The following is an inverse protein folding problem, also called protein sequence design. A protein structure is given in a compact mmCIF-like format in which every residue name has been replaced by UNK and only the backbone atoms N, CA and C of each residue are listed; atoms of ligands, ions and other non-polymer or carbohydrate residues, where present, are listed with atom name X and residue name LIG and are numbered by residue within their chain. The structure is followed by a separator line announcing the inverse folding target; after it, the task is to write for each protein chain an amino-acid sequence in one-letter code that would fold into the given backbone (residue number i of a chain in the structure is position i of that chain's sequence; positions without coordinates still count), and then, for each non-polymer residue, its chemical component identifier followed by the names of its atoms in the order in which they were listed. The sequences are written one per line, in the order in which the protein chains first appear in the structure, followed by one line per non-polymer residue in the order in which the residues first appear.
data_IF_567908203230
#
_entry.id   IF_567908203230
#
_cell.length_a   1.000
_cell.length_b   1.000
_cell.length_c   1.000
_cell.angle_alpha   90.00
_cell.angle_beta   90.00
_cell.angle_gamma   90.00
#
_symmetry.space_group_name_H-M   'P 1'
#
loop_
_entity.id
_entity.type
_entity.pdbx_description
1 polymer ?
#
# COMPACT_ATOMS: atom_id res chain seq x y z
N UNK A 1 33.03 -43.52 -17.72
CA UNK A 1 32.37 -42.69 -18.55
C UNK A 1 30.57 -43.66 -19.15
N UNK A 2 30.20 -42.92 -18.92
CA UNK A 2 28.88 -43.39 -19.63
C UNK A 2 27.54 -43.09 -19.41
N UNK A 3 26.96 -41.44 -19.43
CA UNK A 3 25.91 -41.05 -19.49
C UNK A 3 24.70 -41.25 -18.67
N UNK A 4 24.79 -39.99 -17.73
CA UNK A 4 24.15 -39.27 -17.28
C UNK A 4 22.59 -39.18 -18.19
N UNK A 5 21.38 -40.02 -17.32
CA UNK A 5 19.72 -39.74 -18.45
C UNK A 5 19.16 -38.64 -17.19
N UNK A 6 19.89 -37.42 -16.72
CA UNK A 6 18.91 -36.44 -16.02
C UNK A 6 17.91 -36.18 -17.27
N UNK A 7 16.82 -37.16 -17.46
CA UNK A 7 15.23 -36.75 -17.82
C UNK A 7 14.62 -35.51 -17.23
N UNK A 8 15.44 -34.22 -17.77
CA UNK A 8 14.95 -32.73 -17.20
C UNK A 8 13.28 -32.61 -18.28
N UNK A 9 12.05 -33.08 -17.76
CA UNK A 9 11.19 -33.27 -17.90
C UNK A 9 10.82 -31.77 -17.93
N UNK A 10 10.90 -30.60 -18.95
CA UNK A 10 10.41 -29.77 -19.13
C UNK A 10 8.77 -29.68 -19.13
N UNK A 11 7.95 -29.72 -18.17
CA UNK A 11 7.12 -30.21 -18.03
C UNK A 11 6.88 -28.77 -17.86
N UNK A 12 6.20 -27.91 -18.64
CA UNK A 12 5.67 -26.46 -18.12
C UNK A 12 5.23 -26.43 -17.46
N UNK A 13 5.73 -25.95 -16.06
CA UNK A 13 5.14 -25.43 -14.82
C UNK A 13 4.41 -24.28 -14.96
N UNK A 14 3.15 -24.65 -15.18
CA UNK A 14 1.78 -23.31 -15.20
C UNK A 14 2.54 -23.07 -13.80
N UNK A 15 3.20 -22.02 -13.96
CA UNK A 15 3.38 -21.01 -12.17
C UNK A 15 2.33 -21.29 -11.46
N UNK A 16 2.24 -21.95 -10.43
CA UNK A 16 1.98 -21.86 -9.38
C UNK A 16 2.10 -20.76 -8.67
N UNK A 17 1.21 -19.40 -8.70
CA UNK A 17 1.44 -18.67 -7.42
C UNK A 17 0.96 -18.50 -6.26
N UNK A 18 1.39 -18.06 -5.11
CA UNK A 18 1.11 -18.61 -3.98
C UNK A 18 -0.21 -17.63 -4.08
N UNK A 19 -0.99 -18.49 -2.94
CA UNK A 19 -2.76 -17.43 -2.72
C UNK A 19 -2.21 -16.68 -1.78
N UNK A 20 -2.37 -15.07 -1.73
CA UNK A 20 -2.07 -14.36 -0.92
C UNK A 20 -3.28 -14.39 0.13
N UNK A 21 -3.19 -14.38 1.32
CA UNK A 21 -3.92 -14.41 2.88
C UNK A 21 -4.54 -13.36 3.36
N UNK A 22 -5.38 -12.58 3.00
CA UNK A 22 -6.07 -11.40 3.51
C UNK A 22 -6.67 -11.73 4.68
N UNK A 23 -6.31 -11.01 6.03
CA UNK A 23 -7.28 -10.74 7.06
C UNK A 23 -8.00 -10.50 7.47
N UNK A 24 -8.27 -9.64 6.34
CA UNK A 24 -9.61 -8.57 6.06
C UNK A 24 -10.60 -8.69 5.47
N UNK A 25 -11.79 -9.55 5.35
CA UNK A 25 -12.33 -10.28 4.35
C UNK A 25 -12.67 -9.21 3.71
N UNK A 26 -13.08 -7.71 4.63
CA UNK A 26 -13.77 -6.86 3.32
C UNK A 26 -12.59 -5.97 2.65
N UNK A 27 -11.31 -6.48 2.74
CA UNK A 27 -10.05 -5.95 1.92
C UNK A 27 -10.28 -7.16 0.44
N UNK A 28 -10.08 -8.38 1.19
CA UNK A 28 -10.13 -9.37 -0.63
C UNK A 28 -11.52 -9.10 -0.89
N UNK A 29 -12.60 -9.00 -0.53
CA UNK A 29 -14.01 -8.69 -1.12
C UNK A 29 -14.08 -7.78 -2.42
N UNK A 30 -12.89 -6.67 -1.91
CA UNK A 30 -13.12 -5.39 -2.20
C UNK A 30 -11.85 -5.40 -3.70
N UNK A 31 -10.72 -6.04 -3.49
CA UNK A 31 -10.12 -6.76 -4.41
C UNK A 31 -11.25 -7.57 -5.95
N UNK A 32 -11.90 -8.02 -5.32
CA UNK A 32 -12.79 -9.12 -5.89
C UNK A 32 -13.61 -8.15 -7.11
N UNK A 33 -13.61 -7.17 -6.75
CA UNK A 33 -14.56 -6.32 -7.64
C UNK A 33 -13.99 -5.36 -9.05
N UNK A 34 -14.95 -4.91 -9.86
CA UNK A 34 -14.23 -3.99 -10.88
C UNK A 34 -13.79 -2.87 -10.81
N UNK A 35 -13.19 -2.41 -11.42
CA UNK A 35 -13.08 -0.84 -11.44
C UNK A 35 -11.82 -0.44 -10.28
N UNK A 36 -11.44 -1.44 -9.38
CA UNK A 36 -10.60 -1.18 -8.21
C UNK A 36 -9.00 -1.05 -8.82
N UNK A 37 -8.89 -1.51 -9.62
CA UNK A 37 -7.05 -1.95 -9.89
C UNK A 37 -7.24 -1.15 -11.67
N UNK A 38 -5.74 -0.49 -11.60
CA UNK A 38 -5.31 -0.33 -12.51
C UNK A 38 -3.99 -1.34 -13.17
N UNK A 39 -3.93 -1.66 -14.82
CA UNK A 39 -2.00 -1.78 -14.85
C UNK A 39 -1.46 -0.37 -15.59
N UNK A 40 0.11 -0.96 -15.29
CA UNK A 40 0.67 -0.15 -15.73
C UNK A 40 0.86 1.02 -16.81
N UNK A 41 -0.44 1.05 -17.61
CA UNK A 41 -0.93 1.39 -18.85
C UNK A 41 -2.04 2.54 -18.41
N UNK A 42 -2.12 2.76 -16.92
CA UNK A 42 -3.51 2.88 -16.21
C UNK A 42 -5.01 2.70 -17.01
N UNK A 43 -4.72 1.48 -17.59
CA UNK A 43 -6.08 0.71 -17.97
C UNK A 43 -6.59 0.04 -16.76
N UNK A 44 -7.79 0.26 -16.62
CA UNK A 44 -8.86 -0.40 -15.63
C UNK A 44 -8.79 -2.39 -15.65
N UNK A 45 -8.12 -3.29 -15.24
CA UNK A 45 -8.44 -4.30 -14.92
C UNK A 45 -8.92 -5.07 -13.95
N UNK A 46 -9.53 -6.31 -13.85
CA UNK A 46 -9.65 -7.36 -12.93
C UNK A 46 -8.79 -7.60 -12.07
N UNK A 47 -8.44 -8.22 -11.19
CA UNK A 47 -7.05 -8.47 -10.41
C UNK A 47 -7.48 -10.11 -10.58
N UNK A 48 -8.32 -10.63 -10.01
CA UNK A 48 -8.81 -12.11 -10.33
C UNK A 48 -9.21 -12.29 -11.54
N UNK A 49 -8.00 -13.18 -12.37
CA UNK A 49 -7.91 -12.82 -13.69
C UNK A 49 -8.30 -14.51 -14.03
N UNK A 50 -8.20 -15.55 -13.18
CA UNK A 50 -8.49 -17.03 -12.87
C UNK A 50 -9.82 -17.09 -12.68
N UNK A 51 -10.41 -15.93 -12.21
CA UNK A 51 -11.91 -16.35 -12.19
C UNK A 51 -12.09 -17.26 -10.69
N UNK A 52 -11.10 -17.73 -9.86
CA UNK A 52 -10.99 -18.33 -8.70
C UNK A 52 -11.50 -18.17 -7.46
N UNK A 53 -11.93 -16.56 -7.37
CA UNK A 53 -12.23 -15.75 -6.23
C UNK A 53 -11.00 -15.71 -5.25
N UNK A 54 -9.90 -16.10 -5.25
CA UNK A 54 -8.87 -16.02 -4.76
C UNK A 54 -7.92 -14.91 -5.03
N UNK A 55 -7.02 -14.59 -4.89
CA UNK A 55 -6.24 -13.22 -5.70
C UNK A 55 -4.71 -13.94 -4.99
N UNK A 56 -3.80 -14.40 -5.87
CA UNK A 56 -2.67 -14.58 -6.02
C UNK A 56 -1.64 -14.22 -6.50
N UNK A 57 -0.12 -14.25 -5.96
CA UNK A 57 1.10 -13.04 -6.01
C UNK A 57 1.25 -12.49 -7.52
N UNK A 58 0.82 -13.28 -8.37
CA UNK A 58 1.33 -12.92 -9.94
C UNK A 58 0.18 -12.62 -10.00
N UNK A 59 -1.20 -12.34 -10.11
CA UNK A 59 -2.45 -11.37 -9.67
C UNK A 59 -2.06 -9.85 -9.33
N UNK A 60 -1.49 -9.92 -8.01
CA UNK A 60 -1.19 -8.50 -7.73
C UNK A 60 0.04 -7.78 -7.91
N UNK A 61 1.41 -8.68 -8.65
CA UNK A 61 2.17 -7.69 -9.23
C UNK A 61 1.82 -7.29 -10.83
N UNK A 62 0.88 -7.36 -11.36
CA UNK A 62 0.12 -6.95 -12.44
C UNK A 62 -0.59 -5.76 -12.31
N UNK A 63 -0.65 -5.23 -10.92
CA UNK A 63 -1.53 -4.19 -10.61
C UNK A 63 -0.49 -3.11 -10.63
N UNK A 64 -0.76 -1.48 -10.75
CA UNK A 64 0.19 -0.25 -10.48
C UNK A 64 -0.78 0.51 -9.88
N UNK A 65 -2.06 0.24 -9.96
CA UNK A 65 -2.99 1.46 -9.25
C UNK A 65 -4.03 0.54 -8.87
N UNK A 66 -4.06 0.93 -7.00
CA UNK A 66 -5.64 0.60 -6.56
C UNK A 66 -6.29 1.60 -5.49
N UNK A 67 -7.60 1.13 -6.02
CA UNK A 67 -8.70 2.13 -4.97
C UNK A 67 -9.22 0.65 -4.35
N UNK A 68 -8.69 1.04 -2.92
CA UNK A 68 -9.51 0.13 -1.54
C UNK A 68 -10.62 1.63 -0.98
N UNK A 69 -11.25 2.34 -1.52
CA UNK A 69 -11.89 3.37 -0.82
C UNK A 69 -13.32 2.95 -0.09
N UNK A 70 -13.79 3.53 0.93
CA UNK A 70 -15.00 3.28 1.35
C UNK A 70 -15.44 2.03 1.17
N UNK A 71 -14.91 1.21 2.02
CA UNK A 71 -14.66 -0.36 2.25
C UNK A 71 -14.96 -1.01 3.44
N UNK A 72 -14.94 -0.15 4.40
CA UNK A 72 -14.57 -0.75 5.62
C UNK A 72 -13.68 -2.14 6.35
N UNK A 73 -12.82 -1.51 5.46
CA UNK A 73 -10.66 -2.51 5.90
C UNK A 73 -10.59 -1.66 7.10
N UNK A 74 -10.05 -2.53 7.53
CA UNK A 74 -9.28 -2.10 9.16
C UNK A 74 -7.72 -2.58 8.70
N UNK A 75 -7.61 -3.88 7.93
CA UNK A 75 -6.26 -4.15 8.11
C UNK A 75 -5.57 -4.65 6.61
N UNK A 76 -4.38 -3.94 6.56
CA UNK A 76 -4.27 -4.48 4.84
C UNK A 76 -3.12 -5.50 4.90
N UNK A 77 -3.40 -6.18 5.40
CA UNK A 77 -2.53 -7.84 5.40
C UNK A 77 -2.72 -8.28 4.01
N UNK A 78 -1.86 -8.25 3.32
CA UNK A 78 -1.57 -9.10 1.65
C UNK A 78 -1.44 -7.61 1.05
N UNK A 79 -1.60 -6.56 1.37
CA UNK A 79 -0.96 -5.77 0.27
C UNK A 79 0.27 -5.43 0.03
N UNK A 80 1.45 -5.78 1.08
CA UNK A 80 2.67 -6.10 0.50
C UNK A 80 3.07 -7.29 -0.84
N UNK A 81 2.13 -7.70 -1.65
CA UNK A 81 2.34 -8.43 -2.37
C UNK A 81 2.18 -7.80 -3.84
N UNK A 82 1.56 -6.52 -3.49
CA UNK A 82 1.03 -5.69 -4.77
C UNK A 82 2.51 -4.90 -4.80
N UNK A 83 3.44 -5.52 -5.39
CA UNK A 83 4.71 -5.09 -5.55
C UNK A 83 4.72 -3.85 -6.53
N UNK A 84 4.40 -3.74 -6.99
CA UNK A 84 4.56 -3.31 -8.40
C UNK A 84 3.41 -1.79 -7.88
N UNK A 85 2.98 -1.62 -7.07
CA UNK A 85 2.11 -0.22 -6.89
C UNK A 85 2.98 0.92 -6.38
N UNK A 86 2.13 1.99 -7.34
CA UNK A 86 2.56 3.19 -7.38
C UNK A 86 1.85 3.98 -7.02
N UNK A 87 0.30 3.81 -6.79
CA UNK A 87 -1.06 4.62 -6.37
C UNK A 87 -1.85 3.82 -5.77
N UNK A 88 -2.31 4.39 -4.43
CA UNK A 88 -2.73 3.80 -3.45
C UNK A 88 -4.11 5.05 -3.09
N UNK A 89 -5.22 4.34 -3.23
CA UNK A 89 -6.17 5.27 -2.41
C UNK A 89 -6.93 3.65 -1.61
N UNK A 90 -6.50 4.28 -0.34
CA UNK A 90 -7.73 3.77 0.79
C UNK A 90 -7.83 4.58 1.51
N UNK A 91 -8.92 6.08 1.10
CA UNK A 91 -9.64 6.74 1.85
C UNK A 91 -10.86 6.46 2.36
N UNK A 92 -11.17 6.87 3.81
CA UNK A 92 -12.56 6.19 3.89
C UNK A 92 -13.01 5.03 4.44
N UNK A 93 -11.86 4.73 5.38
CA UNK A 93 -11.99 3.08 5.86
C UNK A 93 -11.73 3.17 7.54
N UNK A 94 -11.15 2.07 8.08
CA UNK A 94 -10.90 1.98 9.36
C UNK A 94 -9.77 1.58 9.80
N UNK A 95 -8.49 2.04 8.63
CA UNK A 95 -7.31 1.06 9.17
C UNK A 95 -6.87 1.46 10.23
N UNK A 96 -5.83 1.01 10.83
CA UNK A 96 -5.65 1.45 12.20
C UNK A 96 -3.74 0.85 12.44
N UNK A 97 -3.43 0.08 11.34
CA UNK A 97 -1.67 0.20 11.08
C UNK A 97 -1.80 0.10 9.50
N UNK A 98 -0.57 0.68 9.71
CA UNK A 98 0.04 0.88 8.23
C UNK A 98 1.56 -0.13 7.66
N UNK A 99 1.97 -0.46 8.87
CA UNK A 99 3.30 -1.29 8.72
C UNK A 99 3.43 -1.99 7.17
N UNK A 100 2.57 -2.86 6.97
CA UNK A 100 2.78 -3.73 5.24
C UNK A 100 2.99 -2.71 4.20
N UNK A 101 2.51 -1.24 4.54
CA UNK A 101 2.92 -0.23 3.41
C UNK A 101 4.52 -0.05 3.15
N UNK A 102 5.09 -0.53 3.99
CA UNK A 102 6.40 -0.39 3.98
C UNK A 102 7.17 -1.25 3.12
N UNK A 103 6.58 -2.54 2.75
CA UNK A 103 6.89 -2.92 1.60
C UNK A 103 6.48 -2.69 0.30
N UNK A 104 6.05 -1.71 -0.01
CA UNK A 104 5.68 -1.21 -0.99
C UNK A 104 6.72 0.28 -1.80
N UNK A 105 7.45 -0.72 -2.62
CA UNK A 105 9.12 -0.03 -2.84
C UNK A 105 8.63 1.17 -3.92
N UNK A 106 7.66 0.76 -4.54
CA UNK A 106 7.49 1.45 -6.18
C UNK A 106 6.05 2.78 -5.34
N UNK A 107 5.15 2.87 -4.57
CA UNK A 107 4.59 3.63 -3.99
C UNK A 107 5.54 5.21 -4.03
N UNK A 108 4.12 5.94 -5.09
CA UNK A 108 4.79 7.42 -5.48
C UNK A 108 3.38 8.16 -4.66
N UNK A 109 2.23 7.86 -4.78
CA UNK A 109 1.23 8.42 -3.83
C UNK A 109 0.53 7.73 -3.01
N UNK A 110 -0.19 7.84 -2.22
CA UNK A 110 -0.98 7.31 -0.74
C UNK A 110 -1.90 8.40 -0.21
N UNK A 111 -3.23 8.11 -1.02
CA UNK A 111 -4.23 8.91 -0.10
C UNK A 111 -4.95 7.78 1.01
N UNK A 112 -4.92 7.88 2.68
CA UNK A 112 -5.44 7.08 3.48
C UNK A 112 -6.09 8.12 4.17
N UNK A 113 -6.71 9.11 3.91
CA UNK A 113 -7.51 10.40 4.71
C UNK A 113 -8.86 9.08 5.27
N UNK A 114 -9.54 10.00 6.32
CA UNK A 114 -10.60 9.24 7.51
C UNK A 114 -10.28 8.04 7.46
N UNK A 115 -9.39 7.49 8.28
CA UNK A 115 -8.64 6.13 8.98
C UNK A 115 -8.81 6.83 10.29
N UNK A 116 -8.44 5.92 11.07
CA UNK A 116 -8.03 5.48 12.66
C UNK A 116 -6.69 5.41 12.68
N UNK A 117 -5.50 6.21 12.27
CA UNK A 117 -4.19 5.57 12.49
C UNK A 117 -3.63 6.28 13.32
N UNK A 118 -3.06 5.83 14.40
CA UNK A 118 -2.36 6.28 15.65
C UNK A 118 -1.00 6.99 15.45
N UNK A 119 -0.59 6.03 14.90
CA UNK A 119 1.38 5.97 14.31
C UNK A 119 1.27 5.88 12.93
N UNK A 120 1.81 7.16 12.54
CA UNK A 120 2.24 7.11 10.96
C UNK A 120 3.30 7.10 10.95
N UNK A 121 3.79 5.71 10.54
CA UNK A 121 5.79 5.41 10.57
C UNK A 121 5.71 4.89 9.21
N UNK A 122 6.29 5.20 8.06
CA UNK A 122 6.97 4.91 6.64
C UNK A 122 8.86 5.18 6.63
N UNK A 123 9.26 4.25 6.46
CA UNK A 123 11.00 4.16 6.25
C UNK A 123 11.31 3.91 4.71
N UNK A 124 12.36 4.52 4.14
CA UNK A 124 13.31 4.22 3.32
C UNK A 124 12.35 4.53 2.21
N UNK A 125 11.40 5.06 2.07
CA UNK A 125 10.24 5.58 0.70
C UNK A 125 11.04 6.52 -0.46
N UNK A 126 11.51 5.71 -1.02
CA UNK A 126 12.75 6.27 -2.29
C UNK A 126 11.88 6.89 -3.38
N UNK A 127 10.95 6.56 -3.81
CA UNK A 127 10.42 6.79 -4.29
C UNK A 127 8.70 8.10 -4.32
N UNK A 128 8.47 7.57 -2.71
CA UNK A 128 6.89 8.80 -2.77
C UNK A 128 7.08 9.59 -2.29
N UNK A 129 6.21 10.66 -3.19
CA UNK A 129 6.15 11.85 -3.54
C UNK A 129 5.08 12.86 -2.58
N UNK A 130 3.90 12.10 -2.11
CA UNK A 130 2.66 12.42 -2.08
C UNK A 130 2.25 11.75 -0.96
N UNK A 131 1.76 12.07 0.47
CA UNK A 131 0.85 11.65 1.37
C UNK A 131 -0.39 12.75 1.68
N UNK A 132 -1.44 11.88 1.80
CA UNK A 132 -2.37 12.84 1.90
C UNK A 132 -3.58 11.21 2.92
N UNK A 133 -3.46 12.32 4.30
CA UNK A 133 -3.79 11.29 5.91
C UNK A 133 -4.61 12.09 6.48
N UNK A 134 -5.18 13.26 5.50
CA UNK A 134 -6.46 14.26 6.79
C UNK A 134 -7.27 13.16 7.93
N UNK A 135 -7.50 13.86 8.52
CA UNK A 135 -8.66 13.17 9.45
C UNK A 135 -8.85 11.28 9.79
N UNK A 136 -6.98 11.36 10.32
CA UNK A 136 -6.93 9.76 10.16
C UNK A 136 -6.63 9.86 11.74
N UNK A 137 -6.83 10.47 12.90
CA UNK A 137 -6.43 9.82 14.05
C UNK A 137 -5.12 10.20 14.48
N UNK A 138 -4.01 10.56 13.60
CA UNK A 138 -2.42 10.75 13.49
C UNK A 138 -2.05 11.11 14.83
N UNK A 139 -1.81 10.56 15.35
CA UNK A 139 -0.59 11.27 17.12
C UNK A 139 0.67 11.48 16.88
N UNK A 140 1.46 9.97 16.40
CA UNK A 140 2.50 10.27 16.14
C UNK A 140 3.00 10.25 14.69
N UNK A 141 4.05 10.69 14.03
CA UNK A 141 4.52 10.82 12.46
C UNK A 141 5.98 10.60 12.85
N UNK A 142 6.43 9.49 12.09
CA UNK A 142 7.92 8.91 11.84
C UNK A 142 7.81 8.87 10.48
N UNK A 143 8.92 9.62 9.68
CA UNK A 143 9.24 9.64 7.92
C UNK A 143 10.57 9.73 8.08
N UNK A 144 11.35 8.70 7.49
CA UNK A 144 12.67 8.54 7.66
C UNK A 144 13.04 8.11 6.34
N UNK A 145 13.88 8.56 5.63
CA UNK A 145 14.60 8.79 4.54
C UNK A 145 13.86 8.24 3.38
N UNK A 146 12.68 9.39 3.48
CA UNK A 146 11.53 9.90 2.34
C UNK A 146 12.41 10.64 0.90
N UNK A 147 13.17 10.17 0.43
CA UNK A 147 13.98 10.72 -0.32
C UNK A 147 13.27 11.87 -1.69
N UNK A 148 12.10 11.11 -1.83
CA UNK A 148 11.43 11.98 -3.14
C UNK A 148 10.25 12.85 -2.80
N UNK A 149 9.66 13.02 -1.04
CA UNK A 149 9.07 12.89 -0.70
C UNK A 149 8.81 14.79 -1.01
N UNK A 150 7.70 14.76 -1.39
CA UNK A 150 7.83 16.31 -1.81
C UNK A 150 5.98 17.17 -1.09
N UNK A 151 4.93 16.78 -0.86
CA UNK A 151 3.71 16.85 -0.19
C UNK A 151 3.66 16.13 0.99
N UNK A 152 3.02 16.62 2.09
CA UNK A 152 2.49 15.52 3.12
C UNK A 152 0.96 16.61 3.33
N UNK A 153 -0.15 16.28 3.29
CA UNK A 153 -1.15 16.59 3.74
C UNK A 153 -2.03 16.24 5.30
N UNK A 154 -1.82 16.58 6.37
CA UNK A 154 -1.86 15.98 7.63
C UNK A 154 -3.04 16.52 8.61
N UNK A 155 -3.85 17.46 7.91
CA UNK A 155 -4.43 18.29 8.61
C UNK A 155 -5.61 17.36 9.38
N UNK A 156 -6.59 18.20 10.36
CA UNK A 156 -7.23 17.46 11.07
C UNK A 156 -6.63 16.30 11.80
N UNK A 157 -5.82 16.33 12.10
CA UNK A 157 -5.40 15.03 13.01
C UNK A 157 -5.46 15.43 14.52
N UNK A 158 -4.72 14.70 15.03
CA UNK A 158 -4.40 14.83 16.58
C UNK A 158 -2.72 14.96 16.95
N UNK A 159 -1.59 15.43 16.12
CA UNK A 159 0.00 15.19 16.00
C UNK A 159 0.06 15.49 17.11
N UNK A 160 0.48 14.71 18.01
CA UNK A 160 1.84 15.44 19.03
C UNK A 160 3.39 15.36 18.84
N UNK A 161 3.56 14.43 18.27
CA UNK A 161 5.24 14.27 17.58
C UNK A 161 5.27 14.10 16.72
N UNK A 162 5.96 14.81 16.01
CA UNK A 162 6.60 14.83 14.44
C UNK A 162 7.49 14.66 14.00
N UNK A 163 8.50 13.22 13.97
CA UNK A 163 9.91 13.03 13.56
C UNK A 163 10.07 12.94 11.84
N UNK A 164 10.59 13.90 11.18
CA UNK A 164 10.98 13.46 9.83
C UNK A 164 12.40 14.31 9.70
N UNK A 165 12.84 12.85 9.05
CA UNK A 165 14.53 12.86 8.60
C UNK A 165 14.92 12.24 7.28
N UNK A 166 15.83 13.34 6.50
CA UNK A 166 16.66 12.79 5.57
C UNK A 166 14.94 12.58 4.15
N UNK A 167 14.65 13.71 4.24
CA UNK A 167 13.62 13.95 2.99
C UNK A 167 13.62 15.54 2.50
N UNK A 168 15.09 15.28 1.44
CA UNK A 168 15.06 16.86 0.98
C UNK A 168 14.16 17.37 0.05
N UNK A 169 13.03 16.91 -0.20
CA UNK A 169 12.57 17.75 -1.08
C UNK A 169 11.09 18.08 -0.69
N UNK A 170 11.14 17.95 0.73
CA UNK A 170 9.67 18.13 0.82
C UNK A 170 9.37 19.86 0.42
N UNK A 171 8.41 20.25 0.29
CA UNK A 171 8.17 21.67 -0.18
C UNK A 171 6.79 21.73 0.32
N UNK A 172 5.95 21.29 0.68
CA UNK A 172 4.28 21.29 1.32
C UNK A 172 4.50 21.01 2.63
N UNK A 173 3.89 21.32 3.88
CA UNK A 173 3.63 20.27 4.75
C UNK A 173 2.09 21.11 5.57
N UNK A 174 1.11 20.60 5.78
CA UNK A 174 -0.42 20.86 6.49
C UNK A 174 -0.31 19.71 7.57
N UNK A 175 -0.19 20.35 8.92
CA UNK A 175 -0.22 19.55 9.82
C UNK A 175 -1.13 20.67 11.09
N UNK A 176 -1.32 20.08 11.96
CA UNK A 176 -2.01 20.70 12.80
C UNK A 176 -1.53 19.77 14.24
N UNK A 177 -0.49 20.68 14.83
CA UNK A 177 -0.05 20.22 15.92
C UNK A 177 -0.65 20.50 17.68
N UNK A 178 -1.27 20.06 18.30
CA UNK A 178 -1.79 19.85 19.68
C UNK A 178 -0.83 20.03 20.50
N UNK A 179 -0.36 21.29 21.16
CA UNK A 179 0.46 21.41 22.01
C UNK A 179 -0.45 20.81 23.26
N UNK A 180 0.22 19.60 24.23
CA UNK A 180 0.01 20.02 25.29
C UNK A 180 -0.38 21.18 26.36
N UNK A 181 -1.19 21.70 27.07
CA UNK A 181 -1.61 22.26 28.41
C UNK A 181 -0.41 21.71 29.62
N UNK A 182 0.55 22.41 29.83
CA UNK A 182 0.96 21.31 31.17
C UNK A 182 0.39 22.35 32.43
#
# INVERSE_FOLDING_TARGET
MKKILVLIILLSIKGYSAKINFKDPNFKSKLLLENVAKDINGKYIIIDQNNDKEIDENEGEKIFYLDISNSKIKNLDGIKNFKNLIYLNCTNNSIYQIDELNYLENLTDLEIENNSIEIFSLNNKQKLKSIMAEKSGIKNVKLENCLSLEIILFANNQIENIEISFSPLLKAISVEIIKSRR
#
